data_IF_980988391010
#
_entry.id   IF_980988391010
#
_cell.length_a   1.000
_cell.length_b   1.000
_cell.length_c   1.000
_cell.angle_alpha   90.00
_cell.angle_beta   90.00
_cell.angle_gamma   90.00
#
_symmetry.space_group_name_H-M   'P 1'
#
loop_
_entity.id
_entity.type
_entity.pdbx_description
1 polymer ?
#
# COMPACT_ATOMS: atom_id res chain seq x y z
N UNK A 1 -5.55 -15.12 1.45
CA UNK A 1 -4.30 -14.72 0.40
C UNK A 1 -3.76 -16.21 0.39
N UNK A 2 -3.02 -16.50 -0.98
CA UNK A 2 -1.94 -17.97 -0.67
C UNK A 2 -0.49 -17.40 -0.92
N UNK A 3 0.21 -18.18 -0.43
CA UNK A 3 1.32 -18.41 -0.12
C UNK A 3 2.57 -17.13 -1.03
N UNK A 4 2.07 -17.34 -2.10
CA UNK A 4 3.11 -16.41 -3.17
C UNK A 4 2.17 -15.27 -3.45
N UNK A 5 0.89 -14.87 -2.72
CA UNK A 5 0.57 -13.20 -2.75
C UNK A 5 1.15 -12.69 -1.71
N UNK A 6 1.49 -13.59 -0.40
CA UNK A 6 1.93 -12.94 0.84
C UNK A 6 3.32 -12.51 0.70
N UNK A 7 4.01 -13.15 -0.04
CA UNK A 7 5.62 -13.01 -0.28
C UNK A 7 5.43 -11.17 -1.16
N UNK A 8 4.21 -10.93 -1.81
CA UNK A 8 4.45 -9.70 -2.40
C UNK A 8 3.99 -8.34 -1.76
N UNK A 9 2.47 -8.87 -1.27
CA UNK A 9 2.29 -7.63 -0.22
C UNK A 9 3.06 -7.55 0.87
N UNK A 10 2.61 -6.15 1.53
CA UNK A 10 3.42 -5.41 2.28
C UNK A 10 2.50 -4.88 3.45
N UNK A 11 2.65 -4.81 4.46
CA UNK A 11 1.98 -4.43 5.77
C UNK A 11 2.38 -2.54 5.29
N UNK A 12 1.05 -2.18 6.29
CA UNK A 12 1.62 -0.83 6.59
C UNK A 12 2.66 -0.22 7.04
N UNK A 13 3.18 -0.76 7.62
CA UNK A 13 4.71 -0.58 8.61
C UNK A 13 6.11 -0.79 7.51
N UNK A 14 5.68 -1.66 7.18
CA UNK A 14 6.59 -2.67 6.10
C UNK A 14 6.76 -1.55 4.76
N UNK A 15 5.53 -1.14 4.23
CA UNK A 15 5.44 -0.27 3.09
C UNK A 15 5.91 0.81 3.79
N UNK A 16 5.61 1.66 4.89
CA UNK A 16 5.86 2.76 5.51
C UNK A 16 7.98 3.04 5.81
N UNK A 17 8.38 1.90 6.04
CA UNK A 17 9.70 1.93 6.37
C UNK A 17 10.45 1.81 4.84
N UNK A 18 9.69 1.15 4.15
CA UNK A 18 10.42 0.65 2.59
C UNK A 18 10.50 2.01 1.62
N UNK A 19 9.54 2.78 1.59
CA UNK A 19 9.70 4.42 0.82
C UNK A 19 9.66 5.43 1.72
N UNK A 20 10.19 5.15 3.13
CA UNK A 20 10.41 6.32 4.17
C UNK A 20 9.27 7.21 4.35
N UNK A 21 8.06 6.59 4.20
CA UNK A 21 6.85 7.56 5.15
C UNK A 21 6.03 6.94 5.96
N UNK A 22 5.48 7.92 6.42
CA UNK A 22 5.12 7.44 7.87
C UNK A 22 3.48 6.68 8.03
N UNK A 23 3.25 5.45 8.86
CA UNK A 23 1.88 4.98 8.64
C UNK A 23 1.14 5.77 8.83
N UNK A 24 1.13 6.60 9.08
CA UNK A 24 -0.15 7.76 9.55
C UNK A 24 -0.14 8.38 8.09
N UNK A 25 0.44 8.71 7.38
CA UNK A 25 0.08 9.17 5.59
C UNK A 25 -0.40 7.77 4.70
N UNK A 26 0.23 6.89 5.28
CA UNK A 26 -0.20 6.08 4.18
C UNK A 26 -2.14 5.48 4.55
N UNK A 27 -2.40 5.70 5.82
CA UNK A 27 -3.41 5.57 6.11
C UNK A 27 -4.15 6.73 5.65
N UNK A 28 -3.94 7.99 5.60
CA UNK A 28 -4.16 9.09 5.44
C UNK A 28 -4.56 8.83 3.78
N UNK A 29 -3.58 8.46 2.73
CA UNK A 29 -3.69 7.75 1.51
C UNK A 29 -5.12 6.64 1.19
N UNK A 30 -5.02 5.86 2.07
CA UNK A 30 -6.09 4.72 1.97
C UNK A 30 -7.66 5.37 2.14
N UNK A 31 -7.33 6.51 3.39
CA UNK A 31 -8.74 7.19 3.53
C UNK A 31 -9.49 7.91 2.39
N UNK A 32 -8.45 8.43 1.80
CA UNK A 32 -8.93 9.60 0.64
C UNK A 32 -9.10 8.74 -0.34
N UNK A 33 -8.61 7.59 -0.70
CA UNK A 33 -8.79 7.02 -1.85
C UNK A 33 -7.70 6.58 -3.15
N UNK A 34 -6.35 7.05 -2.54
CA UNK A 34 -5.41 7.56 -3.35
C UNK A 34 -4.48 6.15 -3.44
N UNK A 35 -4.50 5.20 -2.24
CA UNK A 35 -3.39 4.51 -1.98
C UNK A 35 -4.35 3.11 -0.87
N UNK A 36 -5.36 2.70 -1.61
CA UNK A 36 -6.19 1.44 -1.20
C UNK A 36 -5.63 0.01 -0.99
N UNK A 37 -5.51 -0.24 0.23
CA UNK A 37 -4.96 -2.35 0.79
C UNK A 37 -6.01 -2.71 -0.42
N UNK A 38 -5.31 -3.59 -0.77
CA UNK A 38 -5.31 -4.68 -2.09
C UNK A 38 -6.25 -5.89 -1.54
N UNK A 39 -5.98 -6.01 -0.06
CA UNK A 39 -6.40 -7.46 0.86
C UNK A 39 -6.71 -6.41 2.08
N UNK A 40 -7.77 -6.89 2.89
CA UNK A 40 -8.05 -6.31 4.34
C UNK A 40 -8.21 -8.14 4.36
N UNK A 41 -7.62 -8.72 5.89
CA UNK A 41 -7.58 -9.91 6.57
C UNK A 41 -9.20 -9.37 7.41
N UNK A 42 -9.73 -10.57 6.97
CA UNK A 42 -11.27 -10.55 7.70
C UNK A 42 -11.14 -10.75 8.58
N UNK A 43 -10.51 -11.74 9.40
CA UNK A 43 -10.47 -11.93 11.11
C UNK A 43 -9.52 -11.03 11.86
N UNK A 44 -8.88 -10.49 11.33
CA UNK A 44 -7.35 -9.34 12.15
C UNK A 44 -7.86 -8.02 11.94
N UNK A 45 -8.45 -7.81 10.30
CA UNK A 45 -8.66 -6.26 9.55
C UNK A 45 -7.46 -5.72 9.49
N UNK A 46 -6.18 -6.39 9.55
CA UNK A 46 -4.74 -6.11 8.96
C UNK A 46 -5.15 -5.66 7.64
N UNK A 47 -4.62 -4.74 7.19
CA UNK A 47 -4.31 -3.98 5.78
C UNK A 47 -3.50 -4.55 5.01
N UNK A 48 -3.34 -4.90 3.78
CA UNK A 48 -2.10 -5.34 3.30
C UNK A 48 -2.01 -4.28 1.72
N UNK A 49 -0.51 -3.88 1.31
CA UNK A 49 -0.95 -3.06 0.34
C UNK A 49 0.40 -3.92 -0.76
N UNK A 50 0.21 -3.81 -2.10
CA UNK A 50 0.73 -3.90 -2.95
C UNK A 50 2.22 -2.88 -3.22
N UNK A 51 3.31 -3.25 -3.16
CA UNK A 51 4.31 -2.18 -3.03
C UNK A 51 4.55 -1.69 -4.43
N UNK A 52 3.87 -2.02 -5.43
CA UNK A 52 4.02 -2.09 -6.80
C UNK A 52 3.26 -0.82 -7.43
N UNK A 53 2.12 -0.96 -6.47
CA UNK A 53 0.99 -0.01 -6.28
C UNK A 53 1.41 1.65 -6.13
N UNK A 54 2.40 1.76 -5.29
CA UNK A 54 3.15 2.78 -4.75
C UNK A 54 3.99 2.99 -6.13
N UNK A 55 4.80 2.54 -6.82
CA UNK A 55 4.90 2.46 -7.61
C UNK A 55 4.00 3.50 -9.25
N UNK A 56 3.29 2.93 -9.42
CA UNK A 56 2.20 3.58 -10.23
C UNK A 56 1.67 5.23 -9.93
N UNK A 57 1.25 5.59 -8.19
CA UNK A 57 1.29 6.57 -7.26
C UNK A 57 2.29 7.51 -8.02
N UNK A 58 3.15 7.25 -7.90
CA UNK A 58 4.42 7.88 -8.34
C UNK A 58 4.90 8.29 -9.48
N UNK A 59 4.38 7.30 -10.42
CA UNK A 59 4.76 7.67 -11.94
C UNK A 59 3.34 8.78 -12.49
N UNK A 60 2.85 8.42 -12.15
CA UNK A 60 1.16 9.88 -12.93
C UNK A 60 1.75 11.15 -12.68
N UNK A 61 2.47 11.36 -11.69
CA UNK A 61 3.03 13.33 -11.73
C UNK A 61 3.91 13.11 -12.94
N UNK A 62 4.69 12.40 -13.54
CA UNK A 62 5.37 12.75 -14.58
C UNK A 62 4.76 12.31 -15.89
N UNK A 63 3.12 12.22 -15.89
CA UNK A 63 1.99 11.47 -17.06
C UNK A 63 1.28 13.00 -17.61
N UNK A 64 1.77 13.78 -16.60
CA UNK A 64 0.54 15.20 -16.88
C UNK A 64 1.43 16.26 -17.17
N UNK A 65 2.66 16.15 -18.00
CA UNK A 65 2.94 17.20 -18.40
C UNK A 65 3.24 17.15 -19.32
#
# INVERSE_FOLDING_TARGET
MNQEQKKKYLSIKEMGQKRGVSSKTLRYYDSIGIFKADYVDPDTGYRYYDPQQYEKICGYAERTL
#
